data_IF_667661657597
#
_entry.id   IF_667661657597
#
_cell.length_a   1.000
_cell.length_b   1.000
_cell.length_c   1.000
_cell.angle_alpha   90.00
_cell.angle_beta   90.00
_cell.angle_gamma   90.00
#
_symmetry.space_group_name_H-M   'P 1'
#
loop_
_entity.id
_entity.type
_entity.pdbx_description
1 polymer ?
#
# COMPACT_ATOMS: atom_id res chain seq x y z
N UNK A 1 45.99 -34.83 19.86
CA UNK A 1 45.71 -35.26 21.17
C UNK A 1 44.61 -33.69 21.74
N UNK A 2 43.68 -34.08 22.63
CA UNK A 2 43.01 -35.77 22.86
C UNK A 2 41.58 -35.96 22.23
N UNK A 3 40.88 -37.10 22.50
CA UNK A 3 39.66 -37.34 21.45
C UNK A 3 38.47 -37.41 22.80
N UNK A 4 37.16 -36.98 22.66
CA UNK A 4 36.11 -37.80 23.42
C UNK A 4 35.11 -37.69 22.33
N UNK A 5 34.53 -39.19 22.28
CA UNK A 5 33.30 -39.56 21.38
C UNK A 5 32.08 -38.51 21.97
N UNK A 6 31.25 -38.47 21.34
CA UNK A 6 29.81 -38.97 20.33
C UNK A 6 28.75 -39.36 21.60
N UNK A 7 28.13 -38.71 21.07
CA UNK A 7 26.27 -38.96 21.27
C UNK A 7 25.15 -38.83 20.18
N UNK A 8 24.43 -39.33 20.14
CA UNK A 8 23.40 -39.72 18.57
C UNK A 8 21.87 -39.86 19.00
N UNK A 9 21.29 -38.80 18.65
CA UNK A 9 19.60 -38.42 18.70
C UNK A 9 19.07 -37.35 18.22
N UNK A 10 18.39 -37.22 17.04
CA UNK A 10 17.76 -38.42 16.25
C UNK A 10 16.61 -37.82 15.33
N UNK A 11 16.34 -38.39 14.23
CA UNK A 11 15.70 -37.95 13.17
C UNK A 11 14.34 -38.48 12.62
N UNK A 12 13.33 -37.78 13.34
CA UNK A 12 11.93 -38.21 12.96
C UNK A 12 11.59 -38.14 12.00
N UNK A 13 11.69 -38.75 11.03
CA UNK A 13 11.08 -39.19 9.57
C UNK A 13 9.76 -39.69 9.73
N UNK A 14 8.76 -38.96 9.37
CA UNK A 14 7.60 -38.90 9.12
C UNK A 14 6.90 -38.77 7.43
N UNK A 15 6.76 -40.37 6.78
CA UNK A 15 6.85 -40.51 5.42
C UNK A 15 4.65 -40.08 5.56
N UNK A 16 4.59 -39.55 4.52
CA UNK A 16 3.15 -39.09 4.11
C UNK A 16 3.02 -40.43 2.51
N UNK A 17 2.32 -41.26 2.69
CA UNK A 17 2.38 -41.93 1.39
C UNK A 17 1.18 -41.19 0.21
N UNK A 18 1.04 -40.87 -0.83
CA UNK A 18 0.60 -40.47 -1.80
C UNK A 18 -0.93 -41.66 -1.78
N UNK A 19 -1.88 -41.27 -1.39
CA UNK A 19 -3.24 -41.97 -1.65
C UNK A 19 -3.70 -42.09 -2.89
N UNK A 20 -4.22 -43.11 -4.16
CA UNK A 20 -4.76 -42.83 -5.59
C UNK A 20 -6.23 -43.12 -5.63
N UNK A 21 -7.10 -41.79 -6.58
CA UNK A 21 -8.46 -42.52 -6.86
C UNK A 21 -9.50 -41.43 -5.95
N UNK A 22 -10.14 -40.90 -6.76
CA UNK A 22 -10.91 -40.68 -7.91
C UNK A 22 -12.00 -39.66 -8.10
N UNK A 23 -12.33 -39.38 -9.15
CA UNK A 23 -12.85 -40.03 -9.74
C UNK A 23 -13.53 -39.17 -11.27
N UNK A 24 -13.56 -39.84 -12.32
CA UNK A 24 -13.87 -39.33 -13.47
C UNK A 24 -15.74 -38.42 -13.97
N UNK A 25 -15.55 -37.45 -14.28
CA UNK A 25 -16.94 -36.88 -14.44
C UNK A 25 -17.67 -36.90 -15.78
N UNK A 26 -18.29 -38.16 -16.12
CA UNK A 26 -18.73 -38.75 -17.25
C UNK A 26 -20.10 -37.64 -17.21
N UNK A 27 -20.40 -36.92 -18.18
CA UNK A 27 -21.79 -36.58 -18.36
C UNK A 27 -22.01 -37.12 -19.98
N UNK A 28 -23.44 -37.85 -19.78
CA UNK A 28 -23.70 -38.21 -21.75
C UNK A 28 -24.61 -37.33 -21.79
N UNK A 29 -24.73 -37.01 -23.16
CA UNK A 29 -26.08 -36.52 -23.75
C UNK A 29 -26.42 -37.53 -25.10
N UNK A 30 -27.75 -37.84 -24.90
CA UNK A 30 -28.12 -38.85 -25.84
C UNK A 30 -28.36 -38.61 -27.45
N UNK A 31 -27.98 -39.56 -28.12
CA UNK A 31 -28.12 -39.42 -29.64
C UNK A 31 -29.55 -38.99 -30.40
N UNK A 32 -29.50 -38.27 -31.65
CA UNK A 32 -30.55 -38.01 -32.40
C UNK A 32 -30.13 -38.54 -33.32
N UNK A 33 -31.14 -40.06 -34.10
CA UNK A 33 -30.69 -40.71 -35.39
C UNK A 33 -31.07 -39.95 -36.49
N UNK A 34 -29.93 -40.18 -37.24
CA UNK A 34 -30.60 -39.48 -38.95
C UNK A 34 -29.46 -40.93 -39.78
N UNK A 35 -30.26 -41.15 -40.60
CA UNK A 35 -29.90 -41.65 -41.92
C UNK A 35 -29.25 -40.90 -42.77
N UNK A 36 -28.77 -41.11 -43.76
CA UNK A 36 -28.11 -42.52 -44.31
C UNK A 36 -26.93 -42.18 -45.87
N UNK A 37 -26.55 -43.07 -46.49
CA UNK A 37 -25.67 -43.28 -47.24
C UNK A 37 -24.88 -41.96 -48.47
N UNK A 38 -23.55 -42.92 -48.55
CA UNK A 38 -22.82 -43.69 -49.81
C UNK A 38 -21.44 -42.15 -50.15
N UNK A 39 -20.73 -43.36 -50.72
CA UNK A 39 -19.88 -42.75 -51.56
C UNK A 39 -18.10 -42.12 -51.11
N UNK A 40 -17.41 -43.17 -51.13
CA UNK A 40 -16.06 -42.79 -51.35
C UNK A 40 -15.46 -42.35 -52.54
N UNK A 41 -14.07 -41.68 -53.06
CA UNK A 41 -12.83 -41.97 -52.78
C UNK A 41 -11.70 -40.94 -52.26
N UNK A 42 -10.64 -41.63 -52.18
CA UNK A 42 -9.56 -40.79 -51.08
C UNK A 42 -8.74 -39.51 -52.36
N UNK A 43 -8.83 -38.45 -52.02
CA UNK A 43 -7.45 -37.66 -52.10
C UNK A 43 -6.54 -37.32 -51.00
N UNK A 44 -5.04 -37.53 -51.41
CA UNK A 44 -4.42 -36.92 -50.35
C UNK A 44 -4.19 -35.70 -50.39
N UNK A 45 -4.34 -35.04 -49.70
CA UNK A 45 -3.92 -33.54 -49.48
C UNK A 45 -3.60 -33.00 -47.91
N UNK A 46 -1.98 -32.87 -48.13
CA UNK A 46 -1.49 -32.28 -46.77
C UNK A 46 -1.83 -31.08 -45.95
N UNK A 47 -2.68 -31.43 -45.22
CA UNK A 47 -3.28 -30.37 -43.93
C UNK A 47 -1.93 -30.06 -43.14
N UNK A 48 -1.71 -28.06 -43.49
CA UNK A 48 -1.28 -27.82 -42.79
C UNK A 48 -1.65 -27.73 -41.34
N UNK A 49 -0.85 -27.98 -40.27
CA UNK A 49 -0.99 -28.38 -39.00
C UNK A 49 -1.35 -26.67 -38.73
N UNK A 50 -2.62 -26.81 -38.27
CA UNK A 50 -3.33 -25.78 -37.87
C UNK A 50 -2.75 -25.21 -36.47
N UNK A 51 -2.28 -23.41 -36.82
CA UNK A 51 -1.83 -22.79 -35.91
C UNK A 51 -3.20 -23.12 -34.25
N UNK A 52 -3.15 -23.29 -33.01
CA UNK A 52 -4.09 -23.50 -32.42
C UNK A 52 -4.86 -22.05 -32.66
N UNK A 53 -6.08 -21.92 -32.82
CA UNK A 53 -6.59 -20.62 -32.64
C UNK A 53 -6.72 -20.25 -31.22
N UNK A 54 -6.09 -18.93 -31.35
CA UNK A 54 -6.24 -18.28 -30.12
C UNK A 54 -7.66 -18.39 -29.05
N UNK A 55 -8.06 -19.42 -28.38
CA UNK A 55 -8.84 -19.95 -27.45
C UNK A 55 -8.77 -18.60 -26.98
N UNK A 56 -10.52 -17.81 -26.80
CA UNK A 56 -10.86 -16.53 -25.78
C UNK A 56 -10.33 -16.90 -24.42
N UNK A 57 -9.23 -16.57 -24.23
CA UNK A 57 -8.77 -16.49 -22.43
C UNK A 57 -10.17 -15.38 -21.67
N UNK A 58 -11.58 -16.01 -21.67
CA UNK A 58 -12.36 -15.11 -20.50
C UNK A 58 -11.53 -14.07 -19.48
N UNK A 59 -11.43 -12.96 -19.94
CA UNK A 59 -10.40 -11.78 -18.79
C UNK A 59 -11.08 -12.57 -17.86
N UNK A 60 -10.23 -12.93 -16.87
CA UNK A 60 -10.40 -12.92 -15.59
C UNK A 60 -10.02 -11.43 -15.03
N UNK A 61 -10.87 -11.07 -13.62
CA UNK A 61 -11.32 -9.96 -13.28
C UNK A 61 -9.83 -10.24 -12.43
N UNK A 62 -8.79 -10.32 -12.92
CA UNK A 62 -7.40 -9.89 -12.38
C UNK A 62 -6.26 -9.03 -12.34
N UNK A 63 -6.10 -8.36 -12.02
CA UNK A 63 -5.29 -7.49 -12.16
C UNK A 63 -3.60 -7.78 -12.97
N UNK A 64 -3.32 -8.96 -12.61
CA UNK A 64 -2.22 -9.36 -13.25
C UNK A 64 -2.81 -9.41 -14.91
N UNK A 65 -1.82 -9.38 -15.76
CA UNK A 65 -2.45 -9.87 -17.46
C UNK A 65 -2.20 -11.18 -17.28
N UNK A 66 -2.54 -11.58 -19.12
CA UNK A 66 -2.94 -13.07 -19.24
C UNK A 66 -1.47 -13.59 -18.93
N UNK A 67 -1.25 -14.85 -18.32
CA UNK A 67 0.13 -15.70 -18.03
C UNK A 67 1.13 -15.57 -19.82
N UNK A 68 1.86 -14.76 -19.42
CA UNK A 68 2.82 -15.34 -20.73
C UNK A 68 3.06 -16.25 -21.58
N UNK A 69 2.56 -16.40 -23.11
CA UNK A 69 3.28 -17.58 -23.28
C UNK A 69 4.91 -17.91 -23.16
N UNK A 70 5.33 -18.90 -22.54
CA UNK A 70 6.46 -19.15 -22.33
C UNK A 70 7.48 -19.86 -23.31
N UNK A 71 6.64 -20.18 -24.71
CA UNK A 71 7.63 -20.87 -25.71
C UNK A 71 8.10 -19.68 -26.50
N UNK A 72 9.30 -19.30 -27.07
CA UNK A 72 9.64 -18.58 -27.61
C UNK A 72 10.05 -19.04 -29.13
N UNK A 73 8.94 -19.09 -30.22
CA UNK A 73 9.02 -19.95 -31.44
C UNK A 73 9.36 -21.49 -31.65
N UNK A 74 9.71 -21.77 -32.54
CA UNK A 74 9.73 -23.39 -32.45
C UNK A 74 10.94 -24.36 -31.49
N UNK A 75 11.85 -23.88 -30.86
CA UNK A 75 12.81 -23.90 -30.06
C UNK A 75 13.46 -23.55 -28.77
N UNK A 76 13.05 -22.47 -28.53
CA UNK A 76 13.51 -21.99 -27.29
C UNK A 76 11.77 -21.75 -26.42
N UNK A 77 12.23 -21.55 -24.68
CA UNK A 77 11.33 -21.71 -23.87
C UNK A 77 11.77 -21.47 -22.23
N UNK A 78 11.23 -20.61 -21.84
CA UNK A 78 11.58 -20.14 -20.72
C UNK A 78 11.35 -21.46 -19.34
N UNK A 79 12.60 -21.69 -18.85
CA UNK A 79 12.84 -22.72 -18.39
C UNK A 79 12.25 -22.39 -17.18
N UNK A 80 10.72 -23.62 -16.75
CA UNK A 80 10.18 -23.68 -15.35
C UNK A 80 11.17 -23.90 -14.22
N UNK A 81 12.32 -22.95 -13.48
CA UNK A 81 12.61 -23.29 -12.28
C UNK A 81 11.72 -23.69 -11.08
N UNK A 82 11.28 -24.36 -10.09
CA UNK A 82 10.27 -24.16 -9.21
C UNK A 82 10.95 -23.26 -7.80
N UNK A 83 12.21 -22.98 -7.61
CA UNK A 83 13.13 -22.38 -6.89
C UNK A 83 12.26 -20.45 -7.44
N UNK A 84 12.35 -20.36 -8.30
CA UNK A 84 12.25 -18.92 -9.10
C UNK A 84 10.98 -18.40 -9.27
N UNK A 85 9.57 -19.27 -8.89
CA UNK A 85 8.62 -18.89 -8.81
C UNK A 85 7.97 -18.21 -7.57
N UNK A 86 7.67 -16.99 -7.82
CA UNK A 86 6.95 -16.11 -6.93
C UNK A 86 5.30 -16.66 -7.02
N UNK A 87 5.11 -16.75 -5.61
CA UNK A 87 3.57 -17.17 -5.28
C UNK A 87 3.05 -16.18 -5.04
N UNK A 88 2.58 -14.84 -5.87
CA UNK A 88 1.83 -13.53 -5.93
C UNK A 88 0.33 -13.96 -5.38
N UNK A 89 -0.40 -13.35 -4.82
CA UNK A 89 -1.53 -13.36 -4.67
C UNK A 89 -2.03 -12.12 -5.35
N UNK A 90 -3.57 -12.77 -6.70
CA UNK A 90 -3.68 -11.50 -7.15
C UNK A 90 -4.09 -10.26 -6.12
N UNK A 91 -3.98 -9.17 -6.76
CA UNK A 91 -4.32 -8.12 -5.78
C UNK A 91 -6.14 -7.53 -5.44
N UNK A 92 -6.57 -8.41 -7.22
CA UNK A 92 -7.91 -7.80 -6.85
C UNK A 92 -9.09 -9.25 -6.27
N UNK A 93 -8.62 -10.28 -5.98
CA UNK A 93 -9.43 -11.03 -4.84
C UNK A 93 -8.87 -11.33 -3.80
N UNK A 94 -7.83 -10.18 -3.23
CA UNK A 94 -7.33 -10.10 -1.97
C UNK A 94 -9.05 -9.48 -0.61
N UNK A 95 -9.71 -10.61 0.38
CA UNK A 95 -10.15 -10.10 0.99
C UNK A 95 -10.27 -10.14 2.61
N UNK A 96 -11.15 -9.66 3.44
CA UNK A 96 -10.49 -9.84 4.88
C UNK A 96 -11.29 -10.91 5.66
N UNK A 97 -10.17 -11.43 6.41
CA UNK A 97 -10.82 -12.53 6.71
C UNK A 97 -10.27 -12.52 8.50
N UNK A 98 -11.57 -12.58 9.44
CA UNK A 98 -11.47 -12.26 11.08
C UNK A 98 -10.88 -14.14 11.36
N UNK A 99 -9.75 -14.66 11.88
CA UNK A 99 -9.23 -15.55 12.40
C UNK A 99 -10.02 -15.60 13.77
N UNK A 100 -10.32 -14.46 14.85
CA UNK A 100 -11.59 -14.02 15.83
C UNK A 100 -12.48 -12.95 15.64
N UNK A 101 -13.37 -12.80 15.95
CA UNK A 101 -13.86 -11.64 15.82
C UNK A 101 -13.38 -10.41 16.51
N UNK A 102 -13.14 -9.08 16.51
CA UNK A 102 -12.29 -7.71 16.44
C UNK A 102 -12.80 -7.69 17.94
N UNK A 103 -12.08 -7.86 18.77
CA UNK A 103 -13.21 -7.05 20.27
C UNK A 103 -12.46 -5.63 20.39
N UNK A 104 -11.32 -4.99 20.02
CA UNK A 104 -10.50 -3.66 20.47
C UNK A 104 -10.34 -2.86 19.24
N UNK A 105 -11.07 -1.61 18.79
CA UNK A 105 -11.01 -0.63 18.03
C UNK A 105 -10.64 0.40 18.42
N UNK A 106 -9.47 0.98 17.29
CA UNK A 106 -9.04 2.48 17.21
C UNK A 106 -10.08 3.38 16.62
N UNK A 107 -10.56 4.46 17.24
CA UNK A 107 -10.94 5.37 16.19
C UNK A 107 -9.73 6.65 16.03
N UNK A 108 -9.54 6.91 14.90
CA UNK A 108 -9.10 8.31 14.75
C UNK A 108 -9.75 8.99 13.60
N UNK A 109 -9.69 10.45 14.73
CA UNK A 109 -10.67 11.20 14.43
C UNK A 109 -9.47 12.60 13.71
N UNK A 110 -9.74 13.00 12.99
CA UNK A 110 -9.00 14.20 12.63
C UNK A 110 -9.04 15.71 13.29
N UNK A 111 -7.69 16.03 13.93
CA UNK A 111 -8.23 17.54 15.05
C UNK A 111 -8.35 18.66 14.85
N UNK A 112 -8.97 19.15 15.48
CA UNK A 112 -9.49 20.74 14.87
C UNK A 112 -10.86 20.62 14.11
N UNK A 113 -11.58 19.15 13.71
CA UNK A 113 -12.58 19.81 12.30
C UNK A 113 -13.76 19.23 13.51
N UNK A 114 -14.33 20.29 13.66
CA UNK A 114 -15.88 20.78 14.49
C UNK A 114 -16.98 19.96 13.67
N UNK A 115 -16.90 19.36 12.54
CA UNK A 115 -17.96 18.40 11.98
C UNK A 115 -17.75 17.08 12.29
N UNK A 116 -16.55 16.66 12.59
CA UNK A 116 -16.48 15.43 12.93
C UNK A 116 -17.16 15.20 14.39
N UNK A 117 -17.55 15.86 15.34
CA UNK A 117 -17.46 15.60 16.67
C UNK A 117 -18.58 15.04 16.62
N UNK A 118 -19.58 15.35 16.11
CA UNK A 118 -21.32 14.66 16.03
C UNK A 118 -20.94 13.40 15.50
N UNK A 119 -20.70 12.89 14.39
CA UNK A 119 -19.85 11.52 13.99
C UNK A 119 -18.89 10.73 14.78
N UNK A 120 -18.26 11.46 15.43
CA UNK A 120 -17.14 10.66 16.35
C UNK A 120 -18.22 10.00 17.46
N UNK A 121 -18.88 10.78 18.04
CA UNK A 121 -20.09 10.16 18.89
C UNK A 121 -21.21 9.31 18.76
N UNK A 122 -21.60 9.83 17.49
CA UNK A 122 -22.55 8.64 17.00
C UNK A 122 -21.60 7.22 16.89
N UNK A 123 -20.40 7.17 16.28
CA UNK A 123 -19.75 5.97 16.06
C UNK A 123 -19.06 5.28 17.31
N UNK A 124 -18.72 5.89 18.45
CA UNK A 124 -17.94 5.65 19.19
C UNK A 124 -19.79 5.00 20.45
N UNK A 125 -20.41 5.58 20.47
CA UNK A 125 -21.70 5.18 21.29
C UNK A 125 -21.99 3.70 20.54
N UNK A 126 -22.25 3.47 19.31
CA UNK A 126 -22.41 2.16 18.55
C UNK A 126 -21.38 1.18 18.65
N UNK A 127 -19.76 1.46 18.88
CA UNK A 127 -19.05 0.66 18.96
C UNK A 127 -19.07 -0.35 20.55
N UNK A 128 -19.48 1.32 21.50
CA UNK A 128 -19.24 0.69 22.87
C UNK A 128 -20.84 -0.06 23.47
N UNK A 129 -22.04 0.70 22.66
CA UNK A 129 -23.01 0.28 23.25
C UNK A 129 -24.01 -1.20 22.56
N UNK A 130 -23.45 -1.06 20.83
CA UNK A 130 -24.36 -2.04 20.49
C UNK A 130 -23.47 -2.78 20.45
N UNK A 131 -21.97 -2.74 19.54
CA UNK A 131 -21.12 -4.16 19.33
C UNK A 131 -20.01 -4.35 20.34
N UNK A 132 -20.21 -3.87 21.61
CA UNK A 132 -19.61 -4.06 22.58
C UNK A 132 -18.35 -4.32 22.58
N UNK A 133 -17.13 -3.66 21.71
CA UNK A 133 -16.18 -3.17 21.50
C UNK A 133 -15.14 -2.16 22.47
N UNK A 134 -14.20 -2.61 22.74
CA UNK A 134 -13.40 -1.80 23.84
C UNK A 134 -12.72 -0.63 22.79
N UNK A 135 -13.43 0.68 22.66
CA UNK A 135 -12.68 1.90 21.71
C UNK A 135 -11.57 2.26 22.38
N UNK A 136 -10.24 2.63 21.38
CA UNK A 136 -9.39 3.00 21.96
C UNK A 136 -9.16 4.32 20.81
N UNK A 137 -8.84 5.54 21.76
CA UNK A 137 -8.77 6.88 21.31
C UNK A 137 -7.08 7.49 21.92
N UNK A 138 -6.48 9.05 20.97
CA UNK A 138 -5.69 9.49 21.58
C UNK A 138 -6.08 10.39 22.47
N UNK A 139 -5.40 10.55 23.96
CA UNK A 139 -5.89 11.00 25.20
C UNK A 139 -6.16 12.88 24.62
N UNK A 140 -5.66 12.97 23.73
CA UNK A 140 -5.75 14.57 23.24
C UNK A 140 -7.05 15.28 22.48
N UNK A 141 -7.67 14.28 21.82
CA UNK A 141 -9.18 13.65 21.63
C UNK A 141 -10.08 13.94 22.75
N UNK A 142 -9.73 13.57 23.66
CA UNK A 142 -11.20 13.42 24.69
C UNK A 142 -10.85 14.76 25.53
N UNK A 143 -9.55 15.76 25.58
CA UNK A 143 -9.28 17.11 26.42
C UNK A 143 -9.86 17.87 25.15
N UNK A 144 -10.01 17.78 24.36
CA UNK A 144 -11.04 19.06 23.35
C UNK A 144 -12.84 19.47 23.81
N UNK A 145 -12.49 20.42 24.84
CA UNK A 145 -13.83 20.98 25.05
C UNK A 145 -15.25 20.69 25.06
N UNK A 146 -15.23 20.35 23.28
CA UNK A 146 -16.58 19.44 22.73
C UNK A 146 -16.88 18.69 22.86
N UNK A 147 -15.97 17.84 23.53
CA UNK A 147 -16.20 16.02 23.93
C UNK A 147 -15.74 16.01 25.45
N UNK A 148 -15.07 17.06 26.01
CA UNK A 148 -15.01 17.06 27.84
C UNK A 148 -16.33 17.72 28.27
N UNK A 149 -16.70 18.31 27.80
CA UNK A 149 -17.83 19.66 28.61
C UNK A 149 -19.49 18.73 27.90
N UNK A 150 -19.41 17.27 27.37
CA UNK A 150 -20.71 16.89 26.77
C UNK A 150 -21.01 16.14 28.24
N UNK A 151 -22.52 16.37 28.64
CA UNK A 151 -22.61 15.40 29.79
C UNK A 151 -23.01 14.00 29.17
N UNK A 152 -23.98 14.39 27.90
CA UNK A 152 -24.51 13.07 27.58
C UNK A 152 -23.66 12.17 26.96
N UNK A 153 -22.30 12.30 26.64
CA UNK A 153 -21.10 11.33 26.10
C UNK A 153 -19.93 11.11 27.71
N UNK A 154 -20.74 11.43 28.99
CA UNK A 154 -19.54 10.88 30.00
C UNK A 154 -19.59 9.43 30.28
N UNK A 155 -20.56 8.67 29.86
CA UNK A 155 -21.05 7.30 30.12
C UNK A 155 -19.87 6.93 29.36
N UNK A 156 -20.19 6.87 27.98
CA UNK A 156 -19.30 5.97 27.17
C UNK A 156 -17.56 6.83 26.75
N UNK A 157 -17.56 7.59 27.59
CA UNK A 157 -15.92 8.32 28.07
C UNK A 157 -15.70 7.89 28.91
N UNK A 158 -16.10 7.06 30.02
CA UNK A 158 -15.56 6.08 30.84
C UNK A 158 -15.05 4.55 30.47
N UNK A 159 -15.74 4.20 29.55
CA UNK A 159 -15.38 3.28 28.72
C UNK A 159 -13.82 2.84 28.02
N UNK A 160 -13.92 4.08 27.44
CA UNK A 160 -12.49 3.88 26.37
C UNK A 160 -11.34 3.97 27.32
N UNK A 161 -10.32 3.22 26.17
CA UNK A 161 -8.57 3.33 26.11
C UNK A 161 -7.79 4.16 25.96
N UNK A 162 -7.71 5.23 26.70
CA UNK A 162 -6.62 6.63 25.98
C UNK A 162 -5.05 6.06 25.81
N UNK A 163 -4.40 6.73 25.13
CA UNK A 163 -3.48 5.94 24.79
C UNK A 163 -2.77 7.89 24.37
N UNK A 164 -0.89 7.82 24.77
CA UNK A 164 -0.43 9.07 24.71
C UNK A 164 1.01 8.48 23.36
N UNK A 165 0.85 9.07 22.21
CA UNK A 165 1.43 8.61 20.76
C UNK A 165 3.06 8.69 21.18
N UNK A 166 3.32 9.48 22.16
CA UNK A 166 5.16 9.82 22.71
C UNK A 166 5.54 9.20 23.22
N UNK A 167 4.42 7.88 24.24
CA UNK A 167 4.73 6.89 25.22
C UNK A 167 4.54 5.70 25.36
N UNK A 168 2.94 5.25 24.90
CA UNK A 168 2.12 4.69 25.15
C UNK A 168 2.50 3.57 23.85
N UNK A 169 1.90 1.89 23.72
CA UNK A 169 2.05 1.60 22.39
C UNK A 169 0.92 0.62 22.83
N UNK A 170 0.81 0.61 21.47
CA UNK A 170 -1.21 -0.04 20.99
C UNK A 170 -0.95 -0.84 20.47
N UNK A 171 0.23 -1.28 19.51
CA UNK A 171 0.27 -2.02 18.28
C UNK A 171 0.17 -3.48 18.48
N UNK A 172 -0.19 -4.03 19.95
CA UNK A 172 -0.52 -5.43 19.90
C UNK A 172 -1.86 -5.13 20.56
N UNK A 173 -2.53 -4.31 20.64
CA UNK A 173 -3.81 -4.23 21.42
C UNK A 173 -5.09 -3.79 20.84
N UNK A 174 -5.50 -3.39 19.57
CA UNK A 174 -6.17 -2.78 18.46
C UNK A 174 -6.01 -4.11 17.58
N UNK A 175 -7.41 -4.72 17.62
CA UNK A 175 -7.76 -5.94 16.23
C UNK A 175 -8.32 -4.94 15.37
N UNK A 176 -8.70 -3.76 15.13
CA UNK A 176 -9.34 -3.14 13.88
C UNK A 176 -9.11 -1.23 14.33
N UNK A 177 -9.03 -0.49 12.96
CA UNK A 177 -9.17 0.94 13.38
C UNK A 177 -9.95 1.19 12.58
N UNK A 178 -10.74 2.27 12.64
CA UNK A 178 -11.81 2.93 11.87
C UNK A 178 -11.09 4.87 11.72
N UNK A 179 -10.64 5.55 10.54
CA UNK A 179 -10.33 6.68 10.49
C UNK A 179 -11.66 7.31 10.06
N UNK A 180 -11.83 8.77 10.78
CA UNK A 180 -12.59 9.75 10.50
C UNK A 180 -12.43 10.73 10.16
N UNK A 181 -12.35 11.68 9.01
CA UNK A 181 -11.93 12.35 8.20
C UNK A 181 -11.00 12.25 6.74
N UNK A 182 -10.04 12.93 6.40
CA UNK A 182 -9.25 13.06 5.17
C UNK A 182 -7.95 12.00 5.40
N UNK A 183 -7.35 11.62 4.34
CA UNK A 183 -6.40 10.76 4.03
C UNK A 183 -4.87 10.71 5.13
N UNK A 184 -4.80 12.36 5.76
CA UNK A 184 -4.01 12.41 6.90
C UNK A 184 -4.24 11.80 8.25
N UNK A 185 -5.14 11.16 8.04
CA UNK A 185 -5.72 10.28 9.33
C UNK A 185 -5.33 8.76 8.99
N UNK A 186 -5.19 8.33 8.07
CA UNK A 186 -4.81 6.91 7.66
C UNK A 186 -2.96 7.07 7.71
N UNK A 187 -2.22 8.09 7.18
CA UNK A 187 -0.97 8.30 7.79
C UNK A 187 -0.89 8.63 9.28
N UNK A 188 -1.55 8.88 9.83
CA UNK A 188 -1.57 8.94 11.02
C UNK A 188 -1.66 7.69 11.48
N UNK A 189 -2.48 6.68 11.03
CA UNK A 189 -2.40 5.03 11.81
C UNK A 189 -1.45 4.54 11.49
N UNK A 190 -0.46 4.54 10.15
CA UNK A 190 0.57 4.11 9.50
C UNK A 190 1.40 4.47 10.29
N UNK A 191 1.56 5.82 10.82
CA UNK A 191 2.54 5.89 12.19
C UNK A 191 2.55 5.34 13.42
N UNK A 192 1.20 5.08 13.06
CA UNK A 192 1.66 4.31 14.76
C UNK A 192 1.50 2.82 14.93
N UNK A 193 1.62 2.08 13.88
CA UNK A 193 2.11 0.62 14.01
C UNK A 193 3.20 0.47 12.57
N UNK A 194 4.73 0.52 12.90
CA UNK A 194 5.56 0.24 12.41
C UNK A 194 5.79 -1.24 12.15
N UNK A 195 5.19 -1.95 12.19
CA UNK A 195 5.24 -3.60 12.17
C UNK A 195 3.79 -3.95 11.32
N UNK A 196 3.26 -5.57 11.58
CA UNK A 196 1.81 -5.52 10.85
C UNK A 196 1.06 -4.27 11.72
N UNK A 197 -0.10 -4.12 10.68
CA UNK A 197 -1.19 -3.00 10.46
C UNK A 197 -2.42 -2.97 10.70
N UNK A 198 -3.07 -3.31 11.64
CA UNK A 198 -4.78 -3.94 11.99
C UNK A 198 -5.35 -3.19 10.58
N UNK A 199 -6.58 -3.84 10.23
CA UNK A 199 -7.48 -3.29 9.14
C UNK A 199 -7.97 -2.04 9.08
N UNK A 200 -7.72 -1.09 8.09
CA UNK A 200 -8.31 0.33 8.53
C UNK A 200 -9.36 0.57 7.62
N UNK A 201 -10.51 0.75 8.05
CA UNK A 201 -12.08 1.78 7.74
C UNK A 201 -11.77 2.94 7.58
N UNK A 202 -11.82 3.46 6.55
CA UNK A 202 -11.25 5.01 6.41
C UNK A 202 -12.76 5.63 5.88
N UNK A 203 -13.35 6.92 6.95
CA UNK A 203 -14.45 7.75 6.26
C UNK A 203 -14.17 8.62 5.68
N UNK A 204 -14.74 9.18 4.88
CA UNK A 204 -14.57 10.84 4.29
C UNK A 204 -15.96 11.41 4.88
N UNK A 205 -15.84 12.63 5.33
CA UNK A 205 -17.14 13.30 5.70
C UNK A 205 -17.15 15.04 5.12
N UNK A 206 -17.41 15.29 4.05
CA UNK A 206 -16.81 16.72 3.27
C UNK A 206 -16.41 16.15 2.06
N UNK A 207 -15.44 16.53 1.19
CA UNK A 207 -14.32 16.43 0.13
C UNK A 207 -14.02 14.58 0.01
N UNK A 208 -14.38 14.00 -0.70
CA UNK A 208 -13.63 12.69 -0.68
C UNK A 208 -12.17 12.55 -0.79
N UNK A 209 -11.37 12.16 0.05
CA UNK A 209 -9.59 12.07 -0.56
C UNK A 209 -9.74 10.43 -1.46
N UNK A 210 -8.20 10.34 -1.76
CA UNK A 210 -7.78 9.28 -2.32
C UNK A 210 -7.91 8.13 -1.61
N UNK A 211 -7.73 7.99 -0.07
CA UNK A 211 -7.32 7.25 0.92
C UNK A 211 -8.92 6.95 1.70
N UNK A 212 -10.18 7.39 1.30
CA UNK A 212 -11.56 7.31 2.94
C UNK A 212 -12.42 6.99 1.95
N UNK A 213 -12.64 5.96 1.36
CA UNK A 213 -13.71 5.20 0.12
C UNK A 213 -15.51 5.63 0.53
N UNK A 214 -15.66 5.51 2.12
CA UNK A 214 -16.82 5.63 3.12
C UNK A 214 -17.47 6.71 3.00
N UNK A 215 -18.30 6.80 2.90
CA UNK A 215 -19.13 7.79 3.99
C UNK A 215 -20.15 7.11 5.01
N UNK A 216 -20.03 8.17 5.93
CA UNK A 216 -20.29 8.03 7.37
C UNK A 216 -21.97 7.92 6.90
N UNK A 217 -22.84 8.51 6.44
CA UNK A 217 -24.24 8.23 6.40
C UNK A 217 -24.94 6.70 6.42
N UNK A 218 -24.09 5.71 5.94
CA UNK A 218 -24.74 4.36 6.34
C UNK A 218 -23.44 3.97 6.81
N UNK A 219 -22.79 4.20 7.86
CA UNK A 219 -21.62 3.69 8.57
C UNK A 219 -22.15 2.14 9.90
N UNK A 220 -23.47 2.19 10.26
CA UNK A 220 -23.71 1.25 10.98
C UNK A 220 -23.65 0.46 10.11
N UNK A 221 -24.08 -0.41 9.07
CA UNK A 221 -24.50 -1.24 8.35
C UNK A 221 -23.21 -1.57 7.67
N UNK A 222 -21.71 -0.71 7.33
CA UNK A 222 -21.08 -0.87 6.62
C UNK A 222 -19.90 -1.45 7.46
N UNK A 223 -19.59 -1.18 8.91
CA UNK A 223 -19.16 -1.10 9.92
C UNK A 223 -19.39 -3.25 10.64
N UNK A 224 -20.86 -3.05 10.74
CA UNK A 224 -21.50 -4.43 11.20
C UNK A 224 -20.47 -5.44 9.59
N UNK A 225 -20.73 -5.00 8.40
CA UNK A 225 -20.06 -6.43 7.45
C UNK A 225 -19.02 -6.02 7.34
N UNK A 226 -18.30 -5.22 7.85
CA UNK A 226 -16.65 -5.13 7.76
C UNK A 226 -15.98 -6.24 9.13
N UNK A 227 -17.24 -6.16 10.37
CA UNK A 227 -16.88 -7.17 11.41
C UNK A 227 -17.33 -8.60 11.10
N UNK A 228 -18.25 -9.43 10.32
CA UNK A 228 -19.06 -10.42 10.06
C UNK A 228 -17.60 -10.92 9.41
N UNK A 229 -16.91 -9.78 8.33
CA UNK A 229 -16.09 -10.33 7.48
C UNK A 229 -16.35 -10.27 5.84
N UNK A 230 -15.02 -10.82 5.26
CA UNK A 230 -15.47 -10.96 3.39
C UNK A 230 -15.20 -9.41 2.94
N UNK A 231 -14.98 -8.64 3.59
CA UNK A 231 -14.59 -7.05 3.09
C UNK A 231 -13.72 -7.08 1.89
N UNK A 232 -13.53 -6.78 0.61
CA UNK A 232 -12.50 -6.56 -0.13
C UNK A 232 -11.65 -5.68 0.79
N UNK A 233 -10.34 -5.89 0.37
CA UNK A 233 -9.24 -5.02 0.71
C UNK A 233 -8.16 -4.63 -0.15
N UNK A 234 -7.50 -3.34 0.11
CA UNK A 234 -5.96 -3.46 -0.94
C UNK A 234 -5.06 -3.18 0.21
N UNK A 235 -4.25 -4.19 -0.66
CA UNK A 235 -2.64 -3.78 0.61
C UNK A 235 -2.09 -2.66 0.13
N UNK A 236 -1.90 -1.35 0.59
CA UNK A 236 -0.99 -0.59 0.04
C UNK A 236 0.44 -0.60 0.66
N UNK A 237 0.82 -0.53 -0.19
CA UNK A 237 2.61 -0.90 0.31
C UNK A 237 3.13 0.00 1.12
N UNK A 238 4.27 0.32 1.66
CA UNK A 238 4.74 1.07 2.42
C UNK A 238 6.13 0.99 2.12
N UNK A 239 7.16 2.14 2.14
CA UNK A 239 8.34 2.24 2.21
C UNK A 239 9.12 1.95 3.89
N UNK A 240 10.30 0.82 3.99
CA UNK A 240 11.05 0.99 4.64
C UNK A 240 12.02 1.20 4.65
N UNK A 241 12.34 2.37 5.49
CA UNK A 241 13.46 3.56 5.35
C UNK A 241 14.46 3.49 6.90
N UNK A 242 15.60 3.41 6.38
CA UNK A 242 16.77 3.33 7.24
C UNK A 242 17.75 4.20 7.05
N UNK A 243 17.38 5.07 7.87
CA UNK A 243 18.59 6.05 8.56
C UNK A 243 20.06 5.87 9.03
N UNK A 244 20.93 6.05 8.61
CA UNK A 244 22.12 5.84 9.55
C UNK A 244 23.08 7.06 9.70
N UNK A 245 23.45 7.53 10.45
CA UNK A 245 24.16 8.39 10.92
C UNK A 245 25.13 8.12 11.72
N UNK A 246 26.23 8.92 10.98
CA UNK A 246 27.66 8.31 11.51
C UNK A 246 28.05 9.13 12.42
N UNK A 247 28.09 10.06 12.40
CA UNK A 247 28.44 11.21 13.37
C UNK A 247 27.68 11.76 14.58
N UNK A 248 27.31 11.52 15.41
CA UNK A 248 26.03 11.78 16.15
C UNK A 248 26.26 12.05 17.63
N UNK A 249 26.32 13.16 18.42
CA UNK A 249 26.51 13.21 19.68
C UNK A 249 25.26 12.56 20.63
N UNK A 250 25.49 12.22 21.35
CA UNK A 250 25.23 11.75 22.36
C UNK A 250 23.30 12.22 23.80
N UNK A 251 23.70 13.94 22.58
CA UNK A 251 23.12 14.67 23.57
C UNK A 251 21.52 15.10 23.60
N UNK A 252 20.55 14.19 22.34
CA UNK A 252 19.54 14.40 22.37
C UNK A 252 18.65 13.02 22.83
N UNK A 253 17.55 13.05 23.23
CA UNK A 253 16.79 11.68 23.87
C UNK A 253 16.67 10.69 23.03
N UNK A 254 16.21 9.36 23.21
CA UNK A 254 16.34 8.25 22.80
C UNK A 254 14.84 8.45 22.10
N UNK A 255 14.88 8.20 20.71
CA UNK A 255 13.63 8.32 20.17
C UNK A 255 13.19 7.02 19.75
N UNK A 256 12.09 6.46 20.21
CA UNK A 256 11.46 5.36 19.76
C UNK A 256 11.99 4.57 18.29
N UNK A 257 12.16 5.40 17.59
CA UNK A 257 12.25 4.70 15.94
C UNK A 257 13.65 3.86 16.41
N UNK A 258 14.83 4.39 17.27
CA UNK A 258 16.17 3.97 17.02
C UNK A 258 16.68 2.79 17.46
N UNK A 259 16.75 2.01 16.10
CA UNK A 259 17.13 0.16 16.73
C UNK A 259 18.76 0.21 17.10
N UNK A 260 19.42 0.88 16.11
CA UNK A 260 21.00 0.32 16.99
C UNK A 260 22.03 1.68 17.36
N UNK A 261 22.60 2.50 18.87
CA UNK A 261 23.15 2.73 18.96
C UNK A 261 24.64 2.15 19.13
N UNK A 262 25.67 2.01 18.17
CA UNK A 262 26.81 1.33 18.72
C UNK A 262 28.02 2.29 19.49
N UNK A 263 28.56 1.90 20.11
CA UNK A 263 29.74 2.57 20.98
C UNK A 263 30.83 3.28 19.78
N UNK A 264 30.42 2.89 18.68
CA UNK A 264 31.24 3.05 17.97
C UNK A 264 30.70 5.12 17.25
N UNK A 265 29.98 5.17 17.85
CA UNK A 265 28.67 6.90 17.91
C UNK A 265 28.07 6.52 16.20
N UNK A 266 27.97 6.03 15.57
CA UNK A 266 27.07 5.49 14.63
C UNK A 266 25.55 4.96 15.13
N UNK A 267 24.50 5.42 14.52
CA UNK A 267 23.02 5.99 15.12
C UNK A 267 22.01 5.09 13.90
N UNK A 268 21.63 4.26 14.16
CA UNK A 268 20.50 3.45 13.06
C UNK A 268 19.04 3.56 13.54
N UNK A 269 18.44 4.04 12.42
CA UNK A 269 16.45 4.60 12.75
C UNK A 269 16.16 4.00 11.88
N UNK A 270 15.09 3.57 12.02
CA UNK A 270 14.06 3.00 10.66
C UNK A 270 12.43 3.49 10.98
N UNK A 271 12.02 3.68 9.76
CA UNK A 271 10.59 4.01 9.65
C UNK A 271 9.63 3.27 8.50
N UNK A 272 8.49 3.24 8.71
CA UNK A 272 7.64 3.03 8.02
C UNK A 272 6.94 4.57 7.04
N UNK A 273 6.84 4.20 5.93
CA UNK A 273 6.38 5.22 5.39
C UNK A 273 5.02 4.96 4.27
N UNK A 274 3.99 5.99 4.39
CA UNK A 274 3.20 5.52 3.37
C UNK A 274 2.45 6.45 2.10
N UNK A 275 3.45 7.10 2.35
CA UNK A 275 3.10 8.09 1.12
C UNK A 275 4.38 8.18 -0.01
N UNK A 276 5.40 9.05 1.07
CA UNK A 276 6.87 9.47 0.41
C UNK A 276 7.46 10.04 1.70
N UNK A 277 9.14 9.33 1.12
CA UNK A 277 10.53 10.26 1.52
C UNK A 277 10.46 11.51 1.11
N UNK A 278 10.83 12.66 1.60
CA UNK A 278 10.86 13.58 1.20
C UNK A 278 12.60 14.08 1.30
N UNK A 279 13.85 14.09 0.51
CA UNK A 279 14.79 14.52 0.58
C UNK A 279 15.12 16.11 -0.11
N UNK A 280 15.49 16.77 0.65
CA UNK A 280 14.74 18.22 0.27
C UNK A 280 16.26 19.47 0.70
N UNK A 281 16.62 20.34 -0.28
CA UNK A 281 17.93 21.56 0.72
C UNK A 281 17.64 22.05 2.09
N UNK A 282 16.32 21.92 2.66
CA UNK A 282 16.06 23.03 3.79
C UNK A 282 15.49 24.33 3.78
N UNK A 283 16.44 24.97 4.61
CA UNK A 283 16.46 26.37 4.78
C UNK A 283 17.87 26.43 3.83
N UNK A 284 18.54 26.04 2.94
CA UNK A 284 19.45 26.58 2.57
C UNK A 284 19.08 27.20 1.11
N UNK A 285 19.96 28.30 1.22
CA UNK A 285 19.46 28.63 -0.69
C UNK A 285 20.12 28.53 -1.68
N UNK A 286 20.86 27.59 -1.51
CA UNK A 286 21.62 26.50 -2.76
C UNK A 286 21.26 25.64 -3.11
N UNK A 287 21.30 24.68 -4.21
CA UNK A 287 20.71 23.90 -4.88
C UNK A 287 21.16 22.43 -3.39
N UNK A 288 20.20 21.64 -3.30
CA UNK A 288 20.72 20.22 -3.04
C UNK A 288 21.87 19.48 -3.83
N UNK A 289 22.83 18.71 -3.65
CA UNK A 289 23.81 18.12 -4.20
C UNK A 289 23.21 17.06 -3.44
N UNK A 290 22.65 15.50 -4.05
CA UNK A 290 21.98 14.34 -3.23
C UNK A 290 22.48 13.31 -4.11
N UNK A 291 23.78 12.46 -3.88
CA UNK A 291 23.63 11.07 -4.84
C UNK A 291 23.01 10.05 -4.49
N UNK A 292 21.97 9.74 -5.33
CA UNK A 292 21.25 8.80 -5.76
C UNK A 292 21.60 7.38 -6.49
N UNK A 293 21.13 6.16 -5.18
CA UNK A 293 22.05 4.75 -6.10
C UNK A 293 20.95 3.80 -6.28
N UNK A 294 20.81 3.30 -7.26
CA UNK A 294 20.15 2.09 -7.33
C UNK A 294 20.66 0.99 -7.40
N UNK A 295 20.82 0.07 -6.21
CA UNK A 295 20.92 -1.32 -6.22
C UNK A 295 22.79 -1.40 -6.05
N UNK A 296 23.25 -0.12 -5.06
CA UNK A 296 24.58 0.08 -5.20
C UNK A 296 25.15 0.73 -6.11
N UNK A 297 24.71 0.96 -7.41
CA UNK A 297 24.88 2.04 -8.60
C UNK A 297 24.36 2.92 -8.64
N UNK A 298 25.27 3.96 -8.88
CA UNK A 298 25.32 5.40 -8.94
C UNK A 298 23.93 6.31 -10.05
N UNK A 299 23.23 6.37 -9.84
CA UNK A 299 22.43 6.43 -10.95
C UNK A 299 22.54 8.25 -11.43
N UNK A 300 22.46 8.88 -10.90
CA UNK A 300 22.60 10.50 -10.50
C UNK A 300 22.77 11.26 -9.73
N UNK A 301 23.46 12.21 -9.33
CA UNK A 301 23.06 13.50 -8.41
C UNK A 301 22.10 14.26 -9.04
N UNK A 302 21.29 14.08 -7.87
CA UNK A 302 20.17 15.50 -7.80
C UNK A 302 20.72 16.92 -7.49
N UNK A 303 20.21 17.90 -8.39
CA UNK A 303 20.31 18.80 -8.19
C UNK A 303 19.11 19.61 -8.63
N UNK A 304 18.73 20.20 -7.11
CA UNK A 304 17.35 21.09 -7.15
C UNK A 304 17.16 21.24 -5.52
N UNK A 305 15.96 21.75 -5.85
CA UNK A 305 14.76 21.87 -4.37
C UNK A 305 15.08 20.42 -3.35
N UNK A 306 14.89 19.43 -4.01
CA UNK A 306 15.31 17.99 -2.91
C UNK A 306 14.99 17.02 -4.69
N UNK A 307 14.45 15.39 -3.93
CA UNK A 307 13.62 14.23 -4.46
C UNK A 307 12.93 13.61 -3.33
N UNK A 308 11.85 13.39 -4.11
CA UNK A 308 10.57 12.44 -3.36
C UNK A 308 10.60 11.15 -3.84
N UNK A 309 10.92 10.05 -2.94
CA UNK A 309 11.00 8.74 -3.19
C UNK A 309 9.75 8.07 -2.53
N UNK A 310 8.60 8.07 -3.35
CA UNK A 310 7.05 7.72 -3.09
C UNK A 310 6.51 6.07 -3.37
N UNK A 311 5.68 5.67 -2.76
CA UNK A 311 4.73 4.75 -2.85
C UNK A 311 3.91 4.46 -3.99
N UNK A 312 3.14 3.41 -4.71
CA UNK A 312 1.77 4.02 -5.21
C UNK A 312 0.55 4.79 -4.61
N UNK A 313 0.20 4.69 -3.53
CA UNK A 313 -0.36 5.35 -2.87
C UNK A 313 0.00 7.24 -2.31
N UNK A 314 1.29 7.26 -2.47
CA UNK A 314 1.90 8.53 -2.02
C UNK A 314 2.06 9.65 -3.72
N UNK A 315 1.54 8.64 -4.81
CA UNK A 315 1.43 9.19 -6.29
C UNK A 315 0.71 10.34 -6.22
N UNK A 316 -0.44 10.21 -5.60
CA UNK A 316 -1.63 11.24 -5.43
C UNK A 316 -1.36 12.42 -4.27
N UNK A 317 0.03 12.24 -3.38
CA UNK A 317 -0.35 13.00 -2.54
C UNK A 317 1.06 14.32 -2.63
N UNK A 318 2.29 14.31 -2.34
CA UNK A 318 3.32 15.52 -2.74
C UNK A 318 4.00 15.13 -4.38
N UNK A 319 3.81 14.11 -4.52
CA UNK A 319 4.66 13.10 -5.52
C UNK A 319 4.20 14.20 -6.84
N UNK A 320 2.80 14.33 -7.05
CA UNK A 320 1.60 14.64 -8.43
C UNK A 320 1.94 16.41 -8.15
N UNK A 321 2.29 16.83 -7.23
CA UNK A 321 2.53 18.30 -7.14
C UNK A 321 3.88 18.56 -8.08
N UNK A 322 4.76 17.58 -7.46
CA UNK A 322 6.55 17.97 -8.07
C UNK A 322 6.35 16.85 -9.85
N UNK A 323 5.00 16.78 -10.22
CA UNK A 323 4.78 16.15 -11.80
C UNK A 323 5.06 14.71 -11.85
N UNK A 324 4.67 14.16 -11.02
CA UNK A 324 4.67 12.52 -10.97
C UNK A 324 3.44 12.12 -11.18
N UNK A 325 3.26 11.33 -12.39
CA UNK A 325 2.10 10.04 -12.67
C UNK A 325 1.26 9.58 -11.41
N UNK A 326 0.02 9.53 -11.74
CA UNK A 326 -0.92 9.07 -10.84
C UNK A 326 -0.62 7.59 -10.76
N UNK A 327 -0.86 6.76 -9.67
CA UNK A 327 -0.24 5.17 -10.29
C UNK A 327 -1.25 4.67 -9.20
N UNK A 328 -1.79 3.78 -9.77
CA UNK A 328 -2.75 2.72 -8.87
C UNK A 328 -2.61 1.50 -8.18
N UNK A 329 -2.89 1.71 -6.29
CA UNK A 329 -2.28 0.99 -5.38
C UNK A 329 -1.55 -0.09 -5.77
N UNK A 330 -2.38 -0.87 -6.35
CA UNK A 330 -1.78 -2.21 -6.83
C UNK A 330 -0.59 -2.27 -7.90
N UNK A 331 -0.59 -1.35 -8.20
CA UNK A 331 0.88 -1.39 -9.09
C UNK A 331 2.10 -1.56 -8.27
N UNK A 332 3.30 -2.68 -8.38
CA UNK A 332 4.32 -3.38 -7.62
C UNK A 332 5.68 -2.31 -7.82
N UNK A 333 5.54 -0.74 -7.67
CA UNK A 333 6.40 0.06 -7.91
C UNK A 333 7.35 0.74 -6.62
N UNK A 334 8.72 1.68 -6.57
CA UNK A 334 8.83 2.56 -5.98
C UNK A 334 8.83 3.81 -7.23
N UNK A 335 8.44 5.12 -6.89
CA UNK A 335 8.64 6.27 -7.78
C UNK A 335 9.82 7.21 -7.00
N UNK A 336 9.85 7.80 -7.97
CA UNK A 336 11.23 8.86 -7.47
C UNK A 336 11.02 9.73 -8.75
N UNK A 337 10.63 10.99 -8.06
CA UNK A 337 10.18 12.37 -8.06
C UNK A 337 11.35 13.42 -8.01
N UNK A 338 11.82 13.85 -8.85
CA UNK A 338 12.51 15.23 -8.75
C UNK A 338 11.78 16.57 -8.31
N UNK A 339 12.34 17.64 -7.34
CA UNK A 339 11.59 18.91 -7.08
C UNK A 339 12.32 19.61 -7.56
N UNK A 340 11.65 20.53 -8.30
CA UNK A 340 12.38 21.59 -9.01
C UNK A 340 14.02 21.29 -9.60
N UNK A 341 14.05 20.45 -10.33
CA UNK A 341 15.52 19.85 -10.79
C UNK A 341 16.34 20.61 -12.17
N UNK A 342 17.63 21.09 -11.33
CA UNK A 342 18.40 21.83 -12.62
C UNK A 342 18.36 21.47 -13.47
N UNK A 343 18.89 20.21 -14.02
CA UNK A 343 18.39 19.31 -15.00
C UNK A 343 16.63 19.40 -15.89
N UNK A 344 16.73 20.11 -16.68
CA UNK A 344 15.61 19.77 -17.78
C UNK A 344 15.17 18.69 -18.42
N UNK A 345 16.52 17.71 -18.39
CA UNK A 345 16.16 16.16 -18.65
C UNK A 345 15.74 15.13 -17.46
N UNK A 346 16.20 15.34 -15.93
CA UNK A 346 15.83 14.90 -15.09
C UNK A 346 13.98 14.73 -14.87
N UNK A 347 13.48 13.84 -15.61
CA UNK A 347 11.74 13.45 -15.55
C UNK A 347 11.47 12.34 -14.09
N UNK A 348 10.48 12.47 -13.57
CA UNK A 348 10.28 11.38 -12.72
C UNK A 348 10.34 10.09 -13.04
N UNK A 349 10.95 8.68 -12.54
CA UNK A 349 10.59 7.57 -12.59
C UNK A 349 10.37 6.55 -11.72
N UNK A 350 9.58 5.46 -12.45
CA UNK A 350 8.99 4.33 -11.26
C UNK A 350 9.78 3.06 -12.14
N UNK A 351 9.99 3.00 -10.45
CA UNK A 351 11.32 1.14 -10.22
C UNK A 351 10.64 0.35 -10.16
N UNK A 352 10.67 -1.25 -10.09
CA UNK A 352 10.60 -1.77 -9.55
C UNK A 352 10.02 -2.31 -8.00
N UNK A 353 9.10 -2.72 -7.31
CA UNK A 353 9.37 -2.24 -5.76
C UNK A 353 10.42 -3.45 -5.23
N UNK A 354 11.31 -4.67 -5.92
CA UNK A 354 12.05 -5.45 -5.48
C UNK A 354 13.44 -4.37 -5.27
N UNK A 355 13.90 -3.43 -5.80
CA UNK A 355 15.34 -2.73 -5.72
C UNK A 355 15.44 -1.78 -4.10
N UNK A 356 16.74 -1.27 -3.90
CA UNK A 356 16.98 -1.02 -2.89
C UNK A 356 17.25 0.51 -3.45
N UNK A 357 17.30 1.21 -2.94
CA UNK A 357 17.91 3.01 -3.48
C UNK A 357 17.97 3.29 -2.30
N UNK A 358 19.42 4.03 -2.44
CA UNK A 358 20.65 4.64 -1.49
C UNK A 358 20.35 6.01 -1.79
N UNK A 359 20.13 6.71 -0.83
CA UNK A 359 20.79 8.23 -0.97
C UNK A 359 21.47 9.05 0.18
N UNK A 360 22.45 9.69 -0.20
CA UNK A 360 23.72 10.44 0.26
C UNK A 360 23.90 12.04 0.16
N UNK A 361 24.19 12.52 0.81
CA UNK A 361 25.10 13.93 0.44
C UNK A 361 26.23 13.09 -0.76
N UNK A 362 26.27 14.43 -1.82
CA UNK A 362 27.55 13.96 -2.74
C UNK A 362 28.03 14.93 -2.19
N UNK A 363 29.77 14.30 -2.76
CA UNK A 363 30.86 14.69 -1.95
C UNK A 363 31.14 16.28 -2.26
N UNK A 364 30.35 16.92 -3.26
CA UNK A 364 30.38 18.64 -3.73
C UNK A 364 29.54 18.90 -2.76
N UNK A 365 28.70 18.48 -2.17
CA UNK A 365 27.72 19.05 -1.04
C UNK A 365 27.99 20.19 -0.21
N UNK A 366 27.99 21.22 -0.55
CA UNK A 366 28.09 22.67 0.26
C UNK A 366 27.28 23.06 1.28
N UNK A 367 26.00 21.95 1.47
CA UNK A 367 24.73 22.14 2.80
C UNK A 367 24.40 20.71 3.01
N UNK A 368 23.67 20.78 4.23
CA UNK A 368 23.37 19.62 4.23
C UNK A 368 21.88 18.81 4.02
N UNK A 369 21.44 18.15 3.71
CA UNK A 369 19.93 18.08 3.04
C UNK A 369 19.23 17.78 4.20
N UNK A 370 17.68 17.71 4.43
CA UNK A 370 16.78 17.46 5.22
C UNK A 370 15.97 16.20 4.64
N UNK A 371 15.50 15.07 5.42
CA UNK A 371 14.65 14.19 5.00
C UNK A 371 13.64 14.54 6.02
N UNK A 372 12.28 13.80 5.79
CA UNK A 372 11.01 13.80 6.11
C UNK A 372 10.27 12.82 5.43
N UNK A 373 9.30 11.98 6.41
CA UNK A 373 8.87 10.80 6.34
C UNK A 373 7.04 10.95 6.35
N UNK A 374 6.28 10.60 5.33
CA UNK A 374 4.66 11.24 5.18
C UNK A 374 4.84 12.88 5.74
N UNK A 375 5.78 13.62 5.57
CA UNK A 375 5.56 15.28 5.98
C UNK A 375 5.86 15.09 7.95
N UNK A 376 6.62 14.71 8.11
CA UNK A 376 6.59 14.10 9.35
C UNK A 376 8.02 13.80 9.33
N UNK A 377 7.96 13.80 10.81
CA UNK A 377 9.80 13.58 11.80
C UNK A 377 10.91 14.10 11.06
N UNK A 378 10.95 15.40 10.52
CA UNK A 378 12.25 16.25 9.75
C UNK A 378 13.46 15.95 10.92
N UNK A 379 14.32 15.77 9.99
CA UNK A 379 15.56 15.68 10.60
C UNK A 379 16.79 16.13 9.26
N UNK A 380 17.75 16.01 9.72
CA UNK A 380 18.91 17.01 8.85
C UNK A 380 19.78 15.61 8.33
N UNK A 381 20.75 15.84 7.50
CA UNK A 381 21.54 14.77 6.71
C UNK A 381 22.95 15.12 6.51
N UNK A 382 23.79 14.60 6.94
CA UNK A 382 25.02 15.46 6.99
C UNK A 382 25.79 14.58 6.19
N UNK A 383 27.31 15.32 5.64
CA UNK A 383 28.13 13.97 5.11
C UNK A 383 28.49 12.81 5.91
N UNK A 384 28.71 11.80 5.22
CA UNK A 384 28.15 10.59 5.61
C UNK A 384 27.64 9.46 6.07
N UNK A 385 26.00 10.55 6.38
CA UNK A 385 24.47 10.01 6.88
C UNK A 385 24.64 9.04 5.32
N UNK A 386 23.49 8.33 5.97
CA UNK A 386 23.05 7.84 4.36
C UNK A 386 21.55 7.16 4.83
N UNK A 387 20.63 7.39 3.75
CA UNK A 387 18.93 7.10 3.69
C UNK A 387 19.21 5.80 2.46
N UNK A 388 18.57 4.69 3.09
CA UNK A 388 18.20 3.79 2.50
C UNK A 388 16.68 3.25 2.68
N UNK A 389 16.14 3.09 1.24
CA UNK A 389 14.76 2.87 1.08
C UNK A 389 14.64 1.68 0.35
N UNK A 390 13.68 0.76 0.88
CA UNK A 390 13.14 -0.45 0.22
C UNK A 390 11.82 -0.50 0.53
N UNK A 391 10.93 -1.67 -0.44
CA UNK A 391 9.43 -1.72 0.02
C UNK A 391 9.38 -2.93 1.14
N UNK A 392 8.30 -2.05 1.93
CA UNK A 392 8.37 -3.05 3.65
C UNK A 392 7.48 -4.10 3.56
N UNK A 393 7.94 -4.80 3.96
CA UNK A 393 7.19 -6.29 3.99
C UNK A 393 5.85 -6.27 4.91
N UNK A 394 5.66 -4.94 5.58
CA UNK A 394 4.48 -4.60 6.22
C UNK A 394 3.18 -3.55 5.63
N UNK A 395 2.40 -4.49 4.77
CA UNK A 395 1.39 -2.66 3.99
C UNK A 395 0.23 -2.65 4.93
N UNK A 396 0.03 -1.34 4.38
CA UNK A 396 -1.36 -0.88 5.45
C UNK A 396 -2.84 -1.46 4.71
N UNK A 397 -3.33 -2.56 4.76
CA UNK A 397 -4.52 -3.08 4.54
C UNK A 397 -5.99 -2.14 4.77
N UNK A 398 -5.70 -1.51 3.92
CA UNK A 398 -6.68 -0.82 3.56
C UNK A 398 -8.13 -1.47 2.91
N UNK A 399 -9.44 -0.85 3.80
CA UNK A 399 -10.89 -1.80 3.17
C UNK A 399 -11.08 -1.05 2.41
N UNK A 400 -12.22 -1.63 1.42
CA UNK A 400 -12.60 -0.91 0.14
C UNK A 400 -14.38 -1.03 0.45
N UNK A 401 -14.76 -0.17 -0.08
CA UNK A 401 -16.17 0.29 -0.42
C UNK A 401 -16.66 -0.78 -1.15
N UNK A 402 -16.34 -1.17 -2.20
CA UNK A 402 -16.32 -1.68 -3.29
C UNK A 402 -15.34 -2.86 -3.81
N UNK A 403 -14.53 -2.49 -4.60
CA UNK A 403 -13.80 -3.08 -4.72
C UNK A 403 -12.16 -2.03 -4.89
N UNK A 404 -10.62 -3.13 -4.82
CA UNK A 404 -9.78 -1.89 -5.10
C UNK A 404 -9.89 -0.56 -6.33
N UNK A 405 -10.34 -1.40 -7.56
CA UNK A 405 -10.58 -0.90 -8.79
C UNK A 405 -11.49 0.62 -9.00
N UNK A 406 -12.31 0.25 -8.83
CA UNK A 406 -13.44 1.73 -9.13
C UNK A 406 -13.51 2.42 -7.47
N UNK A 407 -13.14 1.88 -6.19
CA UNK A 407 -12.80 2.60 -5.07
C UNK A 407 -11.84 3.68 -5.52
N UNK A 408 -10.58 3.58 -6.39
CA UNK A 408 -9.73 4.34 -6.72
C UNK A 408 -10.02 5.11 -8.13
N UNK A 409 -11.22 5.21 -9.26
CA UNK A 409 -11.26 5.39 -10.41
C UNK A 409 -12.26 6.37 -9.80
N UNK A 410 -13.60 5.88 -8.61
CA UNK A 410 -14.20 7.03 -7.99
C UNK A 410 -14.02 8.00 -7.58
N UNK A 411 -12.65 7.74 -6.58
CA UNK A 411 -11.64 9.18 -6.04
C UNK A 411 -11.23 9.85 -6.79
N UNK A 412 -10.37 9.26 -7.85
CA UNK A 412 -10.08 10.43 -8.95
C UNK A 412 -11.28 10.99 -9.49
N UNK A 413 -12.39 10.52 -9.86
CA UNK A 413 -13.39 11.84 -10.64
C UNK A 413 -13.91 12.24 -9.77
N UNK A 414 -13.93 12.40 -8.55
CA UNK A 414 -14.23 13.38 -7.43
C UNK A 414 -13.36 14.33 -7.03
N UNK A 415 -12.09 13.67 -6.60
CA UNK A 415 -11.20 14.63 -6.27
C UNK A 415 -10.55 15.53 -7.20
N UNK A 416 -10.49 15.41 -8.24
CA UNK A 416 -9.95 16.02 -9.39
C UNK A 416 -10.70 16.42 -10.64
N UNK A 417 -12.00 16.31 -10.35
CA UNK A 417 -13.20 16.35 -11.23
C UNK A 417 -12.37 15.91 -12.95
N UNK A 418 -11.81 14.82 -12.93
CA UNK A 418 -11.07 14.03 -13.81
C UNK A 418 -12.14 13.81 -15.12
N UNK A 419 -11.44 15.00 -16.21
CA UNK A 419 -11.69 15.17 -17.10
C UNK A 419 -13.46 15.42 -17.44
N UNK A 420 -13.94 16.26 -16.67
CA UNK A 420 -15.36 17.09 -16.82
C UNK A 420 -15.54 17.96 -17.45
N UNK A 421 -15.68 17.83 -18.74
CA UNK A 421 -15.31 19.19 -19.96
C UNK A 421 -17.38 19.25 -19.94
N UNK A 422 -17.81 20.58 -20.39
CA UNK A 422 -18.84 20.65 -20.92
C UNK A 422 -19.02 20.35 -22.40
N UNK A 423 -19.85 19.59 -22.48
CA UNK A 423 -20.24 18.69 -24.12
C UNK A 423 -19.94 19.55 -24.71
N UNK A 424 -19.76 19.81 -26.11
CA UNK A 424 -19.77 20.32 -27.32
C UNK A 424 -21.03 20.06 -27.96
N UNK A 425 -22.24 21.54 -28.16
CA UNK A 425 -23.13 21.32 -28.86
C UNK A 425 -23.07 20.89 -29.90
N UNK A 426 -23.83 19.74 -30.48
CA UNK A 426 -23.42 19.42 -32.34
C UNK A 426 -23.77 20.95 -32.77
N UNK A 427 -23.11 21.13 -33.91
CA UNK A 427 -23.35 21.85 -34.96
C UNK A 427 -24.53 21.84 -35.30
N UNK A 428 -25.23 23.22 -34.99
CA UNK A 428 -26.74 23.29 -35.85
C UNK A 428 -26.47 22.92 -37.40
N UNK A 429 -27.57 21.95 -37.81
CA UNK A 429 -27.58 22.14 -39.34
C UNK A 429 -27.89 23.06 -39.98
N UNK A 430 -27.44 24.31 -39.83
CA UNK A 430 -28.18 25.70 -40.35
C UNK A 430 -27.34 26.94 -40.41
N UNK A 431 -25.72 26.51 -40.49
CA UNK A 431 -24.52 26.68 -41.08
C UNK A 431 -24.76 26.59 -42.70
N UNK A 432 -25.14 25.74 -43.53
CA UNK A 432 -24.69 25.34 -44.74
C UNK A 432 -26.12 25.89 -45.99
N UNK A 433 -26.59 26.84 -45.08
CA UNK A 433 -26.81 27.48 -46.75
C UNK A 433 -26.19 29.41 -46.85
N UNK A 434 -25.71 29.06 -47.52
CA UNK A 434 -24.92 30.50 -48.11
C UNK A 434 -24.65 32.04 -47.95
#
# INVERSE_FOLDING_TARGET
MSSSQMENSGEASWMLKPETGCSSCGGKEPPVTGKAFRNKPKARSMSTSAVPSCAEFRRTQSLHGPCPVTTFGPKACMMKNPKAVMHIQDPASQRLTWNKPPKSVLVIKKIQDVSLLQPFKELCIFLTEEKNMIVYVERKVLEDPAIANDESFVAVKKSFCTFRDDYDDISNRVDFIICLGGDGTLLYASSLFQESVPPVMPFHLGSLGFLTPFNFDTYQSQVTQVIEGNAAIILRSRLKVKVVKENWEKTRPKEKNTIVANESGRRTMQYQVLNEVVVDRGPSSYLSNVDLFLDGHLITTVQGDGVIVSTPTGSTAYAVAAGASMIHPNVPAIMITPICPHSLSFRPIVVPAGVELKIMLSREARNNAWVSFDGRKRQEIGHGDSITITTSCFPVPSICFRDPVNDWFESLAQCLHWNVRKKQSHLSSEEEEF
#
